data_IF_066570391435
#
_entry.id   IF_066570391435
#
_cell.length_a   1.000
_cell.length_b   1.000
_cell.length_c   1.000
_cell.angle_alpha   90.00
_cell.angle_beta   90.00
_cell.angle_gamma   90.00
#
_symmetry.space_group_name_H-M   'P 1'
#
loop_
_entity.id
_entity.type
_entity.pdbx_description
1 polymer ?
#
# COMPACT_ATOMS: atom_id res chain seq x y z
N UNK A 1 10.14 0.45 10.96
CA UNK A 1 9.91 1.21 9.97
C UNK A 1 10.52 -0.41 8.70
N UNK A 2 9.20 -0.87 8.32
CA UNK A 2 9.23 -1.75 7.69
C UNK A 2 8.51 -1.75 6.43
N UNK A 3 8.13 -1.70 5.08
CA UNK A 3 7.31 -2.27 4.27
C UNK A 3 7.07 -3.47 3.62
N UNK A 4 6.55 -4.21 4.64
CA UNK A 4 6.51 -5.70 4.55
C UNK A 4 5.86 -6.29 2.88
N UNK A 5 6.35 -7.84 2.73
CA UNK A 5 6.13 -8.05 1.33
C UNK A 5 4.14 -7.76 0.92
N UNK A 6 3.71 -8.17 2.50
CA UNK A 6 2.11 -8.00 2.10
C UNK A 6 1.82 -6.95 1.57
N UNK A 7 2.42 -5.86 2.02
CA UNK A 7 1.81 -4.10 1.67
C UNK A 7 2.24 -4.01 0.43
N UNK A 8 3.80 -4.45 0.09
CA UNK A 8 4.00 -4.40 -1.03
C UNK A 8 3.04 -4.93 -2.42
N UNK A 9 2.50 -6.31 -2.25
CA UNK A 9 1.90 -7.06 -2.69
C UNK A 9 0.38 -6.63 -2.94
N UNK A 10 -0.32 -6.07 -1.84
CA UNK A 10 -1.32 -5.62 -1.99
C UNK A 10 -0.98 -3.80 -2.90
N UNK A 11 -0.15 -3.32 -3.03
CA UNK A 11 -0.24 -1.68 -3.53
C UNK A 11 -0.65 -2.66 -5.36
N UNK A 12 0.78 -3.21 -5.21
CA UNK A 12 0.89 -4.20 -6.78
C UNK A 12 -0.73 -4.40 -7.09
N UNK A 13 -1.55 -4.67 -6.44
CA UNK A 13 -2.96 -5.79 -6.78
C UNK A 13 -3.58 -4.43 -6.55
N UNK A 14 -4.08 -3.43 -6.09
CA UNK A 14 -4.47 -2.98 -5.88
C UNK A 14 -4.73 -1.63 -7.26
N UNK A 15 -3.20 -1.43 -8.03
CA UNK A 15 -2.79 -0.46 -9.18
C UNK A 15 -3.23 -1.26 -9.98
N UNK A 16 -3.48 -3.23 -9.97
CA UNK A 16 -4.16 -3.76 -11.25
C UNK A 16 -5.24 -3.83 -11.28
N UNK A 17 -6.26 -3.55 -10.08
CA UNK A 17 -7.24 -3.96 -10.17
C UNK A 17 -7.90 -2.20 -10.40
N UNK A 18 -6.88 -0.70 -10.35
CA UNK A 18 -7.58 -0.22 -10.97
C UNK A 18 -7.40 0.04 -12.16
N UNK A 19 -5.85 -0.37 -12.67
CA UNK A 19 -6.18 -0.61 -13.88
C UNK A 19 -7.47 -1.29 -15.00
N UNK A 20 -7.73 -2.50 -14.40
CA UNK A 20 -8.77 -3.57 -14.87
C UNK A 20 -10.21 -3.51 -14.51
N UNK A 21 -10.57 -2.58 -13.81
CA UNK A 21 -12.06 -2.30 -12.82
C UNK A 21 -12.46 -1.48 -13.80
N UNK A 22 -12.46 -1.39 -14.80
CA UNK A 22 -13.37 0.13 -15.29
C UNK A 22 -14.90 -0.10 -15.11
N UNK A 23 -14.99 -1.45 -16.06
CA UNK A 23 -16.92 -1.00 -15.51
C UNK A 23 -16.80 -2.56 -14.91
N UNK A 24 -16.24 -3.58 -15.01
CA UNK A 24 -16.52 -4.66 -14.75
C UNK A 24 -15.69 -5.16 -13.07
N UNK A 25 -16.04 -6.17 -12.46
CA UNK A 25 -15.14 -6.36 -11.56
C UNK A 25 -13.78 -7.48 -12.12
N UNK A 26 -12.85 -7.36 -11.46
CA UNK A 26 -11.74 -8.17 -11.87
C UNK A 26 -11.61 -9.54 -10.51
N UNK A 27 -11.14 -10.30 -10.97
CA UNK A 27 -11.16 -11.93 -9.93
C UNK A 27 -9.60 -11.85 -9.70
N UNK A 28 -9.84 -12.38 -8.38
CA UNK A 28 -8.37 -12.65 -7.81
C UNK A 28 -7.34 -13.12 -8.68
N UNK A 29 -8.08 -14.55 -9.31
CA UNK A 29 -6.98 -15.42 -10.21
C UNK A 29 -6.70 -14.74 -11.65
N UNK A 30 -7.25 -13.48 -11.41
CA UNK A 30 -6.84 -12.61 -12.89
C UNK A 30 -5.34 -11.63 -12.50
N UNK A 31 -6.04 -10.90 -11.48
CA UNK A 31 -4.57 -10.32 -10.64
C UNK A 31 -3.39 -11.13 -10.31
N UNK A 32 -3.67 -12.28 -10.08
CA UNK A 32 -2.74 -13.39 -9.62
C UNK A 32 -2.23 -13.55 -10.44
N UNK A 33 -2.22 -14.29 -12.01
CA UNK A 33 -1.63 -14.71 -13.22
C UNK A 33 -0.68 -13.27 -13.27
N UNK A 34 -1.56 -12.27 -13.74
CA UNK A 34 -0.89 -11.22 -14.35
C UNK A 34 0.33 -10.42 -13.77
N UNK A 35 0.57 -11.07 -12.09
CA UNK A 35 1.38 -10.47 -11.38
C UNK A 35 2.27 -11.62 -10.57
N UNK A 36 2.31 -12.50 -11.19
CA UNK A 36 2.51 -13.55 -10.38
C UNK A 36 2.55 -13.82 -9.08
N UNK A 37 1.70 -13.81 -8.76
CA UNK A 37 1.41 -13.87 -6.93
C UNK A 37 0.38 -14.99 -6.93
N UNK A 38 0.44 -15.32 -5.29
CA UNK A 38 -0.57 -16.54 -5.53
C UNK A 38 -1.70 -16.10 -5.53
N UNK A 39 -3.15 -17.05 -5.23
CA UNK A 39 -4.52 -16.44 -5.00
C UNK A 39 -4.55 -16.81 -3.82
N UNK A 40 -4.24 -17.55 -2.88
CA UNK A 40 -4.67 -17.68 -1.52
C UNK A 40 -4.05 -16.62 -0.86
N UNK A 41 -2.28 -15.95 -1.00
CA UNK A 41 -1.99 -14.71 -0.66
C UNK A 41 -2.77 -13.71 -0.86
N UNK A 42 -3.25 -13.27 -2.26
CA UNK A 42 -4.08 -12.54 -2.22
C UNK A 42 -5.60 -12.16 -1.88
N UNK A 43 -5.85 -13.85 -1.37
CA UNK A 43 -7.18 -13.22 -0.65
C UNK A 43 -6.93 -12.98 0.72
N UNK A 44 -5.58 -13.30 1.23
CA UNK A 44 -5.79 -13.03 2.86
C UNK A 44 -5.27 -10.99 2.38
N UNK A 45 -4.42 -10.97 1.81
CA UNK A 45 -5.01 -9.62 1.77
C UNK A 45 -5.95 -8.48 0.85
N UNK A 46 -6.51 -9.15 0.05
CA UNK A 46 -7.93 -8.51 -0.01
C UNK A 46 -9.44 -8.76 1.13
N UNK A 47 -8.87 -9.62 1.64
CA UNK A 47 -9.65 -9.66 3.20
C UNK A 47 -9.69 -8.65 4.04
N UNK A 48 -8.39 -8.08 4.19
CA UNK A 48 -7.86 -6.98 5.06
C UNK A 48 -8.21 -5.72 4.10
N UNK A 49 -8.35 -5.84 2.99
CA UNK A 49 -8.32 -4.19 2.09
C UNK A 49 -9.97 -3.81 2.38
N UNK A 50 -11.03 -5.14 2.08
CA UNK A 50 -12.56 -5.55 2.30
C UNK A 50 -12.86 -4.74 4.02
N UNK A 51 -11.71 -5.48 4.81
CA UNK A 51 -12.24 -4.81 5.87
C UNK A 51 -12.22 -3.44 6.00
N UNK A 52 -11.33 -2.71 5.71
CA UNK A 52 -10.62 -1.31 5.51
C UNK A 52 -11.68 -0.35 4.75
N UNK A 53 -12.72 -1.11 3.75
CA UNK A 53 -13.32 -0.55 3.16
C UNK A 53 -12.58 0.48 1.92
N UNK A 54 -11.26 -0.33 1.21
CA UNK A 54 -10.65 0.30 0.19
C UNK A 54 -11.40 -0.96 -1.01
N UNK A 55 -12.10 -2.19 -0.72
CA UNK A 55 -12.04 -2.61 -1.82
C UNK A 55 -13.58 -2.87 -1.70
N UNK A 56 -14.56 -3.58 -2.50
CA UNK A 56 -15.86 -4.51 -2.33
C UNK A 56 -15.86 -5.62 -3.37
N UNK A 57 -16.24 -6.58 -2.33
CA UNK A 57 -16.27 -7.64 -3.53
C UNK A 57 -18.05 -7.87 -3.86
N UNK A 58 -17.81 -8.16 -5.09
CA UNK A 58 -19.26 -8.72 -5.91
C UNK A 58 -18.76 -10.45 -6.28
N UNK A 59 -20.09 -10.71 -5.44
CA UNK A 59 -20.61 -12.55 -5.41
C UNK A 59 -21.27 -12.69 -7.38
N UNK A 60 -20.95 -14.11 -7.53
CA UNK A 60 -21.68 -14.41 -8.39
C UNK A 60 -20.54 -14.92 -9.29
N UNK A 61 -21.12 -15.60 -10.62
CA UNK A 61 -20.24 -16.58 -11.67
C UNK A 61 -19.37 -15.11 -12.61
N UNK A 62 -20.04 -14.04 -12.47
CA UNK A 62 -18.98 -12.88 -13.09
C UNK A 62 -18.73 -11.71 -11.71
N UNK A 63 -18.45 -12.52 -10.95
CA UNK A 63 -18.21 -11.67 -9.22
C UNK A 63 -16.52 -11.20 -9.40
N UNK A 64 -16.50 -11.06 -8.23
CA UNK A 64 -14.42 -10.25 -8.52
C UNK A 64 -14.30 -9.18 -7.23
N UNK A 65 -13.87 -8.68 -7.00
CA UNK A 65 -13.40 -6.95 -6.59
C UNK A 65 -13.24 -5.99 -7.64
N UNK A 66 -13.67 -4.67 -6.74
CA UNK A 66 -13.64 -4.21 -7.07
C UNK A 66 -12.88 -2.04 -6.22
N UNK A 67 -12.84 -1.46 -6.61
CA UNK A 67 -12.49 -0.22 -5.23
C UNK A 67 -13.82 0.00 -5.09
N UNK A 68 -13.55 0.45 -3.82
CA UNK A 68 -14.84 0.76 -2.82
C UNK A 68 -14.52 2.68 -3.20
N UNK A 69 -13.41 3.35 -3.00
CA UNK A 69 -13.10 4.23 -3.65
C UNK A 69 -12.47 4.51 -5.04
N UNK A 70 -12.66 6.21 -4.96
CA UNK A 70 -11.97 6.24 -6.50
C UNK A 70 -10.37 6.01 -5.66
N UNK A 71 -9.43 6.35 -7.14
CA UNK A 71 -8.19 5.92 -6.94
C UNK A 71 -7.21 6.94 -6.25
N UNK A 72 -7.83 8.28 -7.18
CA UNK A 72 -7.27 9.62 -6.09
C UNK A 72 -7.63 9.50 -4.49
N UNK A 73 -8.58 8.57 -4.31
CA UNK A 73 -9.05 8.95 -2.52
C UNK A 73 -8.31 7.82 -1.41
N UNK A 74 -7.89 7.70 -2.37
CA UNK A 74 -6.73 6.32 -1.57
C UNK A 74 -4.82 6.07 -1.38
N UNK A 75 -5.08 6.24 -0.73
CA UNK A 75 -3.72 6.80 -0.08
C UNK A 75 -2.82 5.83 0.29
N UNK A 76 -1.04 5.57 0.04
CA UNK A 76 -0.89 4.49 0.68
C UNK A 76 -1.00 4.23 1.93
N UNK A 77 -0.60 5.44 2.82
CA UNK A 77 -0.86 5.10 4.23
C UNK A 77 -2.25 4.46 4.61
N UNK A 78 -3.50 4.54 3.82
CA UNK A 78 -4.91 3.95 3.84
C UNK A 78 -4.12 2.21 3.91
N UNK A 79 -3.41 2.34 2.71
CA UNK A 79 -2.93 0.51 2.21
C UNK A 79 -2.29 0.19 3.60
N UNK A 80 -1.46 0.73 3.95
CA UNK A 80 0.02 0.19 4.55
C UNK A 80 -0.71 0.70 6.30
N UNK A 81 -1.80 1.20 6.31
CA UNK A 81 -2.67 0.64 7.84
C UNK A 81 -3.89 -0.09 7.68
N UNK A 82 -4.28 -0.66 6.74
CA UNK A 82 -4.93 -1.71 5.92
C UNK A 82 -4.02 -3.03 6.50
N UNK A 83 -2.99 -2.79 6.05
CA UNK A 83 -1.98 -4.40 5.81
C UNK A 83 -1.30 -4.49 6.64
N UNK A 84 -0.44 -3.67 7.23
CA UNK A 84 0.36 -3.64 8.09
C UNK A 84 0.18 -2.85 9.38
N UNK A 85 -0.84 -2.39 9.47
CA UNK A 85 -1.22 -1.10 10.77
C UNK A 85 -0.08 0.06 10.88
N UNK A 86 0.04 -0.06 11.86
CA UNK A 86 1.16 1.34 11.65
C UNK A 86 2.69 1.68 10.96
N UNK A 87 2.88 2.60 10.52
CA UNK A 87 4.31 2.70 9.39
C UNK A 87 5.41 3.41 10.35
N UNK A 88 5.21 4.16 11.50
CA UNK A 88 5.83 5.04 12.03
C UNK A 88 6.66 3.84 12.93
N UNK A 89 7.87 4.63 13.09
CA UNK A 89 8.76 4.13 13.97
C UNK A 89 8.54 4.35 15.62
N UNK A 90 8.74 3.43 16.74
CA UNK A 90 8.53 3.43 18.08
C UNK A 90 9.02 4.72 18.67
N UNK A 91 7.96 5.11 19.66
CA UNK A 91 8.71 6.03 20.30
C UNK A 91 10.29 5.62 21.24
N UNK A 92 11.20 6.14 21.20
CA UNK A 92 12.50 5.51 21.74
C UNK A 92 12.38 6.01 23.24
N UNK A 93 11.90 6.01 23.95
CA UNK A 93 11.34 5.52 25.54
C UNK A 93 10.84 4.70 25.40
N UNK A 94 10.28 3.92 24.15
CA UNK A 94 9.49 2.36 24.42
C UNK A 94 10.13 1.33 24.31
N UNK A 95 11.80 2.16 23.34
CA UNK A 95 12.56 0.67 23.16
C UNK A 95 13.51 0.47 23.68
N UNK A 96 14.03 1.90 25.01
CA UNK A 96 15.30 2.09 25.80
C UNK A 96 14.52 1.98 26.96
N UNK A 97 15.03 1.01 27.72
CA UNK A 97 14.45 1.15 29.38
C UNK A 97 15.33 1.55 30.21
N UNK A 98 14.83 2.90 31.16
CA UNK A 98 15.78 3.59 31.93
C UNK A 98 15.52 5.11 32.07
N UNK A 99 16.16 5.75 33.13
CA UNK A 99 15.72 7.24 33.25
C UNK A 99 16.93 7.98 31.97
N UNK A 100 16.49 8.49 31.43
CA UNK A 100 17.01 9.74 30.24
C UNK A 100 17.30 11.13 31.12
N UNK A 101 18.29 10.36 32.11
CA UNK A 101 19.47 11.57 32.87
C UNK A 101 20.08 12.83 31.88
N UNK A 102 21.06 11.75 30.86
CA UNK A 102 21.45 12.86 30.21
C UNK A 102 21.03 13.34 28.99
N UNK A 103 19.38 13.27 28.50
CA UNK A 103 18.81 13.64 27.17
C UNK A 103 19.02 12.72 26.52
N UNK A 104 20.12 11.40 26.12
CA UNK A 104 20.28 10.70 25.11
C UNK A 104 19.01 10.41 23.92
N UNK A 105 17.88 9.86 24.85
CA UNK A 105 16.83 9.54 24.24
C UNK A 105 15.78 10.66 23.85
N UNK A 106 15.61 11.78 24.35
CA UNK A 106 14.94 12.71 24.09
C UNK A 106 15.73 13.03 22.64
N UNK A 107 16.58 13.46 22.71
CA UNK A 107 17.43 13.75 21.29
C UNK A 107 17.55 12.88 20.77
N UNK A 108 17.35 11.93 20.55
CA UNK A 108 17.07 10.69 19.46
C UNK A 108 16.09 10.94 19.15
N UNK A 109 14.82 11.47 19.68
CA UNK A 109 13.25 11.22 19.72
C UNK A 109 13.25 12.53 18.90
N UNK A 110 13.30 13.92 19.09
CA UNK A 110 13.29 14.94 18.77
C UNK A 110 13.85 14.80 17.12
N UNK A 111 15.25 14.59 17.46
CA UNK A 111 16.07 15.16 16.18
C UNK A 111 15.79 13.85 14.91
N UNK A 112 15.98 12.40 15.69
CA UNK A 112 15.61 11.49 14.62
C UNK A 112 14.50 11.05 14.45
N UNK A 113 13.52 10.34 15.54
CA UNK A 113 12.30 9.52 15.11
C UNK A 113 11.13 10.61 14.60
N UNK A 114 10.87 11.80 15.09
CA UNK A 114 9.95 12.36 15.00
C UNK A 114 9.76 13.08 13.79
N UNK A 115 11.30 13.50 13.26
CA UNK A 115 11.51 14.42 11.67
C UNK A 115 11.35 13.03 10.53
N UNK A 116 12.06 11.31 11.14
CA UNK A 116 11.70 10.56 10.02
C UNK A 116 9.88 10.26 10.23
N UNK A 117 9.17 9.85 11.38
CA UNK A 117 7.93 9.70 11.19
C UNK A 117 7.11 10.99 10.60
N UNK A 118 7.28 12.03 10.54
CA UNK A 118 7.01 13.14 10.18
C UNK A 118 6.99 13.15 8.55
N UNK A 119 7.95 13.14 7.72
CA UNK A 119 8.13 12.81 7.05
C UNK A 119 7.41 11.72 6.28
N UNK A 120 7.89 10.53 6.73
CA UNK A 120 6.91 9.24 6.26
C UNK A 120 5.89 9.53 6.36
N UNK A 121 5.01 9.85 7.20
CA UNK A 121 3.47 10.59 7.44
C UNK A 121 3.08 11.12 6.46
N UNK A 122 3.37 12.37 6.11
CA UNK A 122 3.57 13.44 5.15
C UNK A 122 3.20 12.77 3.48
N UNK A 123 4.60 11.80 3.58
CA UNK A 123 4.75 11.12 2.05
C UNK A 123 3.42 10.29 1.47
N UNK A 124 3.55 9.49 2.66
CA UNK A 124 2.36 8.14 2.66
C UNK A 124 1.11 8.71 2.24
N UNK A 125 0.83 9.85 2.91
CA UNK A 125 -0.76 10.86 3.22
C UNK A 125 -1.12 11.56 1.97
N UNK A 126 0.10 11.82 1.08
CA UNK A 126 -0.06 12.33 0.14
C UNK A 126 -0.11 11.70 -1.43
N UNK A 127 0.94 10.52 -0.98
CA UNK A 127 1.00 9.46 -2.42
C UNK A 127 -0.27 8.80 -2.38
N UNK A 128 -1.09 9.08 -3.87
CA UNK A 128 -2.52 8.27 -3.73
C UNK A 128 -2.08 7.24 -4.91
N UNK A 129 -3.49 6.25 -4.83
CA UNK A 129 -3.22 5.22 -5.74
C UNK A 129 -3.14 5.53 -7.61
N UNK A 130 -3.96 6.80 -7.56
CA UNK A 130 -4.13 7.50 -8.67
C UNK A 130 -2.57 7.73 -9.70
N UNK A 131 -1.73 7.68 -8.33
CA UNK A 131 -0.40 8.68 -8.99
C UNK A 131 0.50 7.30 -9.07
N UNK A 132 0.36 5.97 -8.58
CA UNK A 132 0.80 5.21 -8.25
C UNK A 132 0.69 4.44 -10.27
N UNK A 133 -0.66 4.87 -10.20
CA UNK A 133 -1.46 3.84 -11.53
C UNK A 133 -0.81 4.71 -12.66
N UNK A 134 -0.85 6.18 -12.74
CA UNK A 134 -0.68 7.13 -13.36
C UNK A 134 1.28 6.70 -13.85
N UNK A 135 2.27 6.37 -13.30
CA UNK A 135 3.35 6.24 -13.11
C UNK A 135 3.78 4.82 -13.72
N UNK A 136 2.76 4.13 -13.67
CA UNK A 136 2.53 2.65 -13.86
C UNK A 136 2.77 2.50 -15.42
N UNK A 137 1.93 3.54 -15.93
CA UNK A 137 0.81 3.32 -17.49
C UNK A 137 1.95 4.16 -17.55
N UNK A 138 3.20 5.07 -17.60
CA UNK A 138 3.95 5.63 -18.06
C UNK A 138 5.72 5.35 -18.19
N UNK A 139 5.75 4.36 -17.11
CA UNK A 139 6.80 3.65 -17.28
C UNK A 139 6.53 1.99 -18.08
N UNK A 140 5.22 1.65 -18.20
CA UNK A 140 5.42 0.49 -19.10
C UNK A 140 5.48 1.30 -20.58
N UNK A 141 4.62 1.73 -20.64
CA UNK A 141 4.88 2.52 -22.52
C UNK A 141 6.50 3.23 -22.95
N UNK A 142 7.15 3.77 -21.48
CA UNK A 142 8.80 3.94 -21.57
C UNK A 142 9.32 2.42 -21.87
N UNK A 143 9.03 1.62 -21.34
CA UNK A 143 9.86 -0.03 -21.47
C UNK A 143 9.43 -0.59 -22.78
N UNK A 144 8.11 -0.61 -23.05
CA UNK A 144 7.29 -0.92 -24.57
C UNK A 144 8.24 0.27 -25.53
N UNK A 145 8.68 0.97 -25.53
CA UNK A 145 9.19 1.79 -26.87
C UNK A 145 10.53 1.61 -26.60
N UNK A 146 11.19 1.39 -25.57
CA UNK A 146 12.58 0.60 -25.48
C UNK A 146 13.02 -0.48 -26.08
N UNK A 147 11.95 -1.47 -26.36
CA UNK A 147 11.85 -2.62 -26.95
C UNK A 147 11.90 -2.45 -28.07
N UNK A 148 11.09 -1.76 -29.04
CA UNK A 148 10.96 -1.36 -30.72
C UNK A 148 11.66 -0.36 -31.11
N UNK A 149 12.73 -0.23 -30.79
CA UNK A 149 13.92 0.31 -31.13
C UNK A 149 15.22 -0.31 -31.62
#
# INVERSE_FOLDING_TARGET
MNLSKKSRYGITALIDLAVYAKDQCVQLSSIAERNNISVKYLEQIFSSLRKSGLVRSVKGPQGGYLLEKRPESITVADVIHALDGSYLLEDERSVVSGTDEKGISTAIQKLLIDQMNDQTDRLLKQLTLRNLVDSSMEYSQVGHEMYYI
#
